data_IF_405924554505
#
_entry.id   IF_405924554505
#
_cell.length_a   1.000
_cell.length_b   1.000
_cell.length_c   1.000
_cell.angle_alpha   90.00
_cell.angle_beta   90.00
_cell.angle_gamma   90.00
#
_symmetry.space_group_name_H-M   'P 1'
#
loop_
_entity.id
_entity.type
_entity.pdbx_description
1 polymer ?
#
# COMPACT_ATOMS: atom_id res chain seq x y z
N UNK A 1 -8.93 -13.15 4.58
CA UNK A 1 -9.63 -14.13 3.33
C UNK A 1 -10.80 -13.34 2.65
N UNK A 2 -11.49 -13.42 1.66
CA UNK A 2 -12.18 -13.04 1.35
C UNK A 2 -13.65 -13.97 1.23
N UNK A 3 -14.77 -13.92 2.44
CA UNK A 3 -15.56 -14.92 2.35
C UNK A 3 -16.60 -14.76 0.86
N UNK A 4 -16.69 -15.49 0.02
CA UNK A 4 -17.21 -15.26 -1.52
C UNK A 4 -18.64 -15.61 -1.39
N UNK A 5 -19.77 -16.43 -0.62
CA UNK A 5 -20.83 -16.96 0.05
C UNK A 5 -21.31 -15.39 0.21
N UNK A 6 -20.74 -14.69 1.40
CA UNK A 6 -21.46 -13.60 2.61
C UNK A 6 -20.94 -12.15 1.26
N UNK A 7 -19.76 -12.15 -0.04
CA UNK A 7 -19.84 -11.50 -0.75
C UNK A 7 -20.88 -11.49 -1.77
N UNK A 8 -21.19 -12.79 -2.09
CA UNK A 8 -22.26 -12.95 -3.20
C UNK A 8 -23.99 -12.05 -2.79
N UNK A 9 -24.00 -12.80 -1.44
CA UNK A 9 -25.89 -12.16 -1.05
C UNK A 9 -25.57 -10.71 -0.89
N UNK A 10 -24.51 -10.42 -0.68
CA UNK A 10 -24.01 -8.30 -0.46
C UNK A 10 -24.18 -8.15 -2.03
N UNK A 11 -24.08 -8.53 -3.27
CA UNK A 11 -23.97 -8.18 -4.64
C UNK A 11 -22.59 -7.50 -4.71
N UNK A 12 -21.85 -8.31 -3.66
CA UNK A 12 -20.28 -7.24 -4.02
C UNK A 12 -19.45 -8.58 -4.93
N UNK A 13 -18.55 -7.84 -5.70
CA UNK A 13 -17.44 -8.37 -6.37
C UNK A 13 -16.17 -8.06 -5.84
N UNK A 14 -14.84 -9.26 -5.92
CA UNK A 14 -13.50 -9.08 -5.58
C UNK A 14 -13.15 -7.52 -6.29
N UNK A 15 -13.44 -6.98 -7.57
CA UNK A 15 -13.16 -6.07 -7.83
C UNK A 15 -13.68 -4.97 -7.35
N UNK A 16 -14.95 -5.01 -6.61
CA UNK A 16 -15.70 -3.52 -5.75
C UNK A 16 -14.58 -3.16 -4.36
N UNK A 17 -14.16 -4.80 -4.12
CA UNK A 17 -13.71 -5.07 -2.49
C UNK A 17 -12.13 -4.36 -2.86
N UNK A 18 -11.46 -4.76 -4.02
CA UNK A 18 -10.18 -3.98 -4.61
C UNK A 18 -10.50 -2.54 -4.89
N UNK A 19 -11.09 -1.75 -5.35
CA UNK A 19 -11.31 -0.37 -5.65
C UNK A 19 -11.36 -0.01 -4.28
N UNK A 20 -11.93 -0.56 -3.35
CA UNK A 20 -12.06 0.28 -2.01
C UNK A 20 -11.11 0.10 -1.44
N UNK A 21 -10.31 -0.42 -1.02
CA UNK A 21 -9.10 -1.03 -0.65
C UNK A 21 -7.71 -0.09 -1.19
N UNK A 22 -7.89 -0.34 -2.23
CA UNK A 22 -6.87 1.20 -3.27
C UNK A 22 -7.23 2.40 -2.90
N UNK A 23 -8.66 3.13 -2.40
CA UNK A 23 -9.09 4.16 -2.59
C UNK A 23 -8.21 4.48 -0.83
N UNK A 24 -8.65 3.33 0.09
CA UNK A 24 -8.38 3.78 1.27
C UNK A 24 -6.72 3.82 1.53
N UNK A 25 -5.99 2.76 0.72
CA UNK A 25 -4.74 2.81 0.87
C UNK A 25 -3.91 4.12 -0.03
N UNK A 26 -4.02 3.96 -1.24
CA UNK A 26 -3.60 4.92 -1.86
C UNK A 26 -4.10 6.00 -2.81
N UNK A 27 -5.29 6.07 -2.51
CA UNK A 27 -6.04 7.11 -3.11
C UNK A 27 -6.07 6.43 -4.68
N UNK A 28 -6.98 6.72 -4.93
CA UNK A 28 -7.77 6.65 -6.95
C UNK A 28 -7.70 8.15 -7.82
N UNK A 29 -6.52 7.87 -8.65
CA UNK A 29 -6.10 9.12 -9.49
C UNK A 29 -8.00 9.73 -10.07
N UNK A 30 -7.97 11.15 -10.27
CA UNK A 30 -9.04 11.38 -11.36
C UNK A 30 -8.82 12.05 -12.05
N UNK A 31 -7.68 12.83 -12.00
CA UNK A 31 -6.85 12.89 -13.65
C UNK A 31 -6.12 14.38 -13.41
N UNK A 32 -5.81 14.90 -14.44
CA UNK A 32 -4.75 15.55 -14.26
C UNK A 32 -5.34 17.64 -14.27
N UNK A 33 -4.44 18.43 -13.48
CA UNK A 33 -4.80 19.80 -13.77
C UNK A 33 -3.59 20.72 -14.36
N UNK A 34 -3.69 21.37 -14.94
CA UNK A 34 -2.92 22.59 -14.92
C UNK A 34 -3.09 23.25 -14.72
N UNK A 35 -1.74 24.10 -13.91
CA UNK A 35 -1.90 25.39 -12.75
C UNK A 35 -0.17 25.87 -13.61
N UNK A 36 -0.56 26.94 -13.53
CA UNK A 36 0.53 27.73 -14.20
C UNK A 36 1.92 27.05 -14.62
N UNK A 37 1.53 26.56 -16.03
CA UNK A 37 2.42 25.30 -16.94
C UNK A 37 2.77 24.24 -16.21
N UNK A 38 2.73 23.57 -15.05
CA UNK A 38 2.69 22.71 -13.84
C UNK A 38 1.58 21.47 -13.77
N UNK A 39 1.59 20.18 -14.61
CA UNK A 39 0.63 19.12 -14.53
C UNK A 39 0.70 18.64 -13.20
N UNK A 40 -0.40 18.79 -12.18
CA UNK A 40 -0.85 18.28 -10.67
C UNK A 40 -1.32 17.32 -11.00
N UNK A 41 -1.29 16.41 -10.57
CA UNK A 41 -2.47 14.91 -10.38
C UNK A 41 -3.14 15.10 -9.38
N UNK A 42 -4.73 15.18 -9.63
CA UNK A 42 -5.72 15.14 -8.77
C UNK A 42 -5.99 13.43 -8.45
N UNK A 43 -5.89 13.09 -7.39
CA UNK A 43 -5.97 12.17 -6.11
C UNK A 43 -6.91 12.11 -5.59
N UNK A 44 -8.43 10.87 -5.71
CA UNK A 44 -9.38 11.14 -4.29
C UNK A 44 -8.84 10.21 -3.41
N UNK A 45 -8.49 10.50 -2.47
CA UNK A 45 -8.37 9.60 -1.20
C UNK A 45 -9.07 9.63 0.34
N UNK A 46 -9.83 8.54 0.51
CA UNK A 46 -10.15 8.23 2.14
C UNK A 46 -9.40 9.31 3.10
N UNK A 47 -9.89 9.66 3.82
CA UNK A 47 -9.49 10.06 5.19
C UNK A 47 -8.19 9.25 5.95
N UNK A 48 -7.75 9.63 6.40
CA UNK A 48 -5.68 8.62 7.22
C UNK A 48 -6.73 7.29 7.49
N UNK A 49 -6.93 6.20 6.64
CA UNK A 49 -7.64 5.00 7.43
C UNK A 49 -6.72 4.06 8.11
N UNK A 50 -6.73 3.82 9.47
CA UNK A 50 -6.16 3.06 10.83
C UNK A 50 -6.71 1.79 10.35
N UNK A 51 -5.51 1.08 10.60
CA UNK A 51 -6.11 -1.03 10.50
C UNK A 51 -7.19 -1.08 11.47
N UNK A 52 -7.86 -0.28 12.15
CA UNK A 52 -8.69 -0.13 12.56
C UNK A 52 -10.33 0.21 12.38
N UNK A 53 -9.92 1.04 10.98
CA UNK A 53 -11.04 1.54 10.10
C UNK A 53 -11.13 0.56 8.79
N UNK A 54 -10.54 -0.51 8.57
CA UNK A 54 -10.65 -1.82 7.63
C UNK A 54 -12.10 -1.95 7.66
N UNK A 55 -12.55 -2.81 8.91
CA UNK A 55 -13.86 -3.45 9.12
C UNK A 55 -15.25 -2.27 9.16
N UNK A 56 -14.23 -0.92 8.91
CA UNK A 56 -16.15 -0.36 8.53
C UNK A 56 -15.69 0.61 7.23
N UNK A 57 -14.75 -0.10 6.85
CA UNK A 57 -14.49 0.41 5.14
C UNK A 57 -15.46 0.42 4.55
N UNK A 58 -16.41 1.52 3.57
CA UNK A 58 -17.66 1.30 2.93
C UNK A 58 -17.11 0.99 1.39
N UNK A 59 -17.72 -0.72 1.36
CA UNK A 59 -17.29 -0.96 0.06
C UNK A 59 -18.49 -1.29 -1.19
N UNK A 60 -18.89 -0.64 -1.72
CA UNK A 60 -20.25 -0.24 -2.91
C UNK A 60 -19.73 -1.06 -3.73
N UNK A 61 -20.52 -1.56 -4.34
CA UNK A 61 -20.67 -2.41 -5.64
C UNK A 61 -21.12 -1.32 -6.84
N UNK A 62 -20.45 -1.47 -8.09
CA UNK A 62 -20.71 -1.10 -9.56
C UNK A 62 -21.91 -0.81 -9.73
N UNK A 63 -22.75 -2.00 -9.63
CA UNK A 63 -24.32 -2.28 -10.29
C UNK A 63 -25.48 -1.84 -8.45
N UNK A 64 -24.79 -1.80 -7.81
CA UNK A 64 -25.87 -1.35 -6.26
C UNK A 64 -25.58 -0.09 -6.18
N UNK A 65 -26.71 0.08 -5.33
CA UNK A 65 -26.32 1.50 -4.63
C UNK A 65 -26.16 1.54 -2.88
N UNK A 66 -26.07 0.10 -2.89
CA UNK A 66 -26.00 0.25 -1.42
C UNK A 66 -24.20 -0.02 -0.77
N UNK A 67 -23.76 0.02 0.14
CA UNK A 67 -22.71 0.15 0.76
C UNK A 67 -22.33 -0.63 1.83
N UNK A 68 -21.47 -1.89 2.22
CA UNK A 68 -21.77 -3.00 2.98
C UNK A 68 -19.93 -2.61 3.64
N UNK A 69 -20.13 -2.86 5.16
CA UNK A 69 -18.73 -2.80 5.58
C UNK A 69 -17.99 -3.73 4.79
N UNK A 70 -16.27 -3.70 4.50
CA UNK A 70 -15.60 -4.73 4.46
C UNK A 70 -15.56 -5.63 5.59
N UNK A 71 -15.66 -5.67 6.73
CA UNK A 71 -15.47 -6.64 7.61
C UNK A 71 -17.05 -7.82 7.98
N UNK A 72 -17.94 -7.27 7.02
CA UNK A 72 -19.06 -8.68 6.98
C UNK A 72 -18.89 -9.31 5.87
N UNK A 73 -17.30 -9.02 4.78
CA UNK A 73 -17.15 -9.99 3.52
C UNK A 73 -16.37 -10.43 3.18
N UNK A 74 -15.27 -9.77 4.49
CA UNK A 74 -13.96 -10.94 4.82
C UNK A 74 -14.15 -11.73 6.03
N UNK A 75 -13.44 -12.57 6.29
CA UNK A 75 -12.87 -13.60 7.46
C UNK A 75 -12.62 -12.73 8.58
N UNK A 76 -11.58 -12.06 8.21
CA UNK A 76 -10.87 -11.17 9.22
C UNK A 76 -9.65 -10.95 8.68
N UNK A 77 -9.05 -9.89 9.06
CA UNK A 77 -7.53 -9.24 8.70
C UNK A 77 -6.16 -9.58 9.77
N UNK A 78 -4.92 -10.04 8.84
CA UNK A 78 -4.35 -10.71 9.08
C UNK A 78 -3.07 -9.66 8.83
N UNK A 79 -2.03 -9.52 9.90
CA UNK A 79 -0.94 -8.42 9.75
C UNK A 79 0.01 -9.28 9.26
N UNK A 80 0.74 -9.63 8.26
CA UNK A 80 1.94 -10.30 8.63
C UNK A 80 3.07 -9.21 7.73
N UNK A 81 4.02 -9.24 8.94
CA UNK A 81 5.52 -8.94 7.98
C UNK A 81 6.39 -9.46 6.13
N UNK A 82 6.04 -8.47 5.51
CA UNK A 82 6.47 -8.97 4.27
C UNK A 82 7.73 -7.40 3.79
N UNK A 83 8.76 -8.64 3.22
CA UNK A 83 10.16 -7.80 2.67
C UNK A 83 9.65 -6.75 1.54
N UNK A 84 9.87 -5.52 2.09
CA UNK A 84 9.61 -4.47 1.62
C UNK A 84 10.19 -3.94 -0.15
N UNK A 85 11.04 -4.67 0.13
CA UNK A 85 12.23 -4.93 -1.27
C UNK A 85 12.88 -5.86 -1.56
N UNK A 86 12.63 -6.73 -2.47
CA UNK A 86 12.78 -7.68 -3.25
C UNK A 86 14.44 -7.55 -3.76
N UNK A 87 15.47 -6.98 -3.34
CA UNK A 87 16.55 -7.22 -3.98
C UNK A 87 17.70 -8.26 -4.60
N UNK A 88 17.42 -8.25 -6.25
CA UNK A 88 18.17 -9.19 -6.78
C UNK A 88 19.29 -8.94 -7.32
N UNK A 89 20.60 -9.73 -7.62
CA UNK A 89 21.70 -10.28 -7.66
C UNK A 89 22.03 -11.06 -8.78
N UNK A 90 21.95 -11.08 -10.19
CA UNK A 90 21.66 -12.31 -11.08
C UNK A 90 20.48 -13.01 -11.10
N UNK A 91 19.42 -12.68 -10.71
CA UNK A 91 18.02 -13.27 -10.86
C UNK A 91 18.74 -14.18 -9.15
N UNK A 92 19.05 -13.74 -8.49
CA UNK A 92 18.85 -14.54 -7.26
C UNK A 92 18.77 -13.56 -5.94
N UNK A 93 17.97 -14.23 -5.07
CA UNK A 93 17.57 -13.12 -3.92
C UNK A 93 19.22 -12.66 -3.37
N UNK A 94 19.31 -11.67 -2.59
CA UNK A 94 20.64 -10.93 -2.32
C UNK A 94 20.05 -10.36 -1.16
N UNK A 95 20.64 -9.87 0.10
CA UNK A 95 20.57 -8.92 0.74
C UNK A 95 22.19 -7.94 0.52
N UNK A 96 22.21 -6.98 0.05
CA UNK A 96 23.59 -6.01 0.32
C UNK A 96 23.73 -5.46 1.60
N UNK A 97 24.79 -5.69 2.15
CA UNK A 97 25.10 -5.45 3.46
C UNK A 97 26.88 -4.39 2.74
N UNK A 98 26.21 -3.15 4.05
CA UNK A 98 27.31 -2.33 3.80
C UNK A 98 27.76 -1.48 5.45
N UNK A 99 29.25 -1.82 4.87
CA UNK A 99 30.41 -1.68 6.35
C UNK A 99 31.27 -0.66 6.36
N UNK A 100 30.84 0.95 6.49
CA UNK A 100 31.96 1.62 6.51
C UNK A 100 33.02 1.64 8.24
N UNK A 101 34.57 1.87 7.72
CA UNK A 101 35.13 1.95 8.61
C UNK A 101 35.28 3.56 9.16
N UNK A 102 35.05 3.45 10.60
CA UNK A 102 35.10 5.11 11.08
C UNK A 102 36.51 5.23 11.68
N UNK A 103 37.29 6.27 11.05
CA UNK A 103 38.39 5.98 11.30
C UNK A 103 38.57 7.09 12.80
N UNK A 104 39.01 6.69 13.76
CA UNK A 104 39.58 7.38 14.89
C UNK A 104 40.24 8.43 14.39
N UNK A 105 40.03 10.12 15.18
CA UNK A 105 40.71 11.24 14.41
C UNK A 105 42.21 11.16 15.31
N UNK A 106 42.92 10.38 15.96
CA UNK A 106 44.18 10.32 16.08
C UNK A 106 45.11 9.19 14.83
N UNK A 107 44.52 9.42 13.93
CA UNK A 107 45.11 8.09 12.91
C UNK A 107 45.67 9.28 10.77
N UNK A 108 45.16 10.29 11.30
CA UNK A 108 45.36 11.37 10.10
C UNK A 108 46.46 11.22 9.93
N UNK A 109 48.21 10.83 10.34
CA UNK A 109 49.27 11.17 9.72
C UNK A 109 50.59 10.09 9.27
N UNK A 110 50.28 8.86 9.32
CA UNK A 110 50.69 7.68 8.59
C UNK A 110 50.66 7.69 6.91
N UNK A 111 51.57 8.68 6.12
CA UNK A 111 52.01 8.44 5.31
C UNK A 111 52.62 7.07 5.22
N UNK A 112 52.24 5.55 3.69
CA UNK A 112 52.70 5.08 3.85
C UNK A 112 53.85 5.62 2.36
N UNK A 113 55.21 5.17 2.84
CA UNK A 113 56.26 5.31 2.00
C UNK A 113 56.70 4.13 1.26
#
# INVERSE_FOLDING_TARGET
MINQDRARRAGINRTDIAFAMKRASEGMPLGQMTLNDELIPIAFRSTAQTMASLETLPVKSLLGLHAVPLGQVVDGFALHAEESMIWRRDRVRTITAQAGWIVPPHQRGCVMR
#
